data_IF_015593611590
#
_entry.id   IF_015593611590
#
_cell.length_a   1.000
_cell.length_b   1.000
_cell.length_c   1.000
_cell.angle_alpha   90.00
_cell.angle_beta   90.00
_cell.angle_gamma   90.00
#
_symmetry.space_group_name_H-M   'P 1'
#
loop_
_entity.id
_entity.type
_entity.pdbx_description
1 polymer ?
#
# COMPACT_ATOMS: atom_id res chain seq x y z
N UNK A 1 -30.96 -2.28 -17.41
CA UNK A 1 -29.64 -2.40 -18.11
C UNK A 1 -29.02 -4.03 -17.93
N UNK A 2 -28.81 -4.54 -19.15
CA UNK A 2 -28.30 -6.12 -19.43
C UNK A 2 -26.93 -6.26 -18.22
N UNK A 3 -26.81 -7.58 -17.62
CA UNK A 3 -26.12 -7.40 -16.63
C UNK A 3 -24.69 -7.70 -17.20
N UNK A 4 -24.75 -7.88 -18.40
CA UNK A 4 -23.60 -7.73 -19.20
C UNK A 4 -22.37 -6.11 -19.22
N UNK A 5 -23.49 -5.38 -19.68
CA UNK A 5 -23.29 -4.21 -19.47
C UNK A 5 -22.94 -3.61 -18.20
N UNK A 6 -23.70 -3.91 -17.46
CA UNK A 6 -23.68 -2.90 -16.07
C UNK A 6 -21.88 -4.46 -15.12
N UNK A 7 -21.80 -5.37 -15.26
CA UNK A 7 -20.44 -5.92 -15.29
C UNK A 7 -19.17 -5.18 -16.26
N UNK A 8 -19.77 -4.71 -17.10
CA UNK A 8 -18.67 -4.15 -17.98
C UNK A 8 -18.69 -2.47 -17.31
N UNK A 9 -19.60 -1.97 -17.09
CA UNK A 9 -19.05 -0.50 -16.27
C UNK A 9 -18.27 -0.62 -14.87
N UNK A 10 -18.66 -1.81 -14.39
CA UNK A 10 -17.83 -2.31 -12.80
C UNK A 10 -16.11 -2.47 -13.24
N UNK A 11 -16.47 -3.14 -14.30
CA UNK A 11 -14.33 -3.84 -14.75
C UNK A 11 -14.08 -2.09 -15.57
N UNK A 12 -14.72 -1.89 -15.99
CA UNK A 12 -14.04 -0.67 -16.47
C UNK A 12 -13.67 0.90 -15.55
N UNK A 13 -14.99 0.88 -15.02
CA UNK A 13 -14.18 1.89 -13.69
C UNK A 13 -13.21 1.55 -12.82
N UNK A 14 -13.61 0.38 -12.24
CA UNK A 14 -12.38 -0.32 -11.55
C UNK A 14 -10.75 -0.16 -11.70
N UNK A 15 -11.09 -0.72 -13.20
CA UNK A 15 -9.69 -0.24 -14.19
C UNK A 15 -9.29 1.39 -14.63
N UNK A 16 -10.04 1.99 -14.30
CA UNK A 16 -9.62 3.28 -14.68
C UNK A 16 -8.98 3.91 -12.87
N UNK A 17 -10.07 3.61 -12.18
CA UNK A 17 -9.58 3.79 -10.58
C UNK A 17 -7.82 3.62 -10.09
N UNK A 18 -7.91 2.26 -10.54
CA UNK A 18 -6.16 1.71 -10.45
C UNK A 18 -5.37 2.32 -11.27
N UNK A 19 -6.39 2.38 -12.82
CA UNK A 19 -4.94 3.07 -13.33
C UNK A 19 -4.63 5.06 -12.84
N UNK A 20 -5.61 5.17 -12.53
CA UNK A 20 -5.43 6.75 -11.96
C UNK A 20 -4.82 6.61 -10.76
N UNK A 21 -4.83 5.86 -9.83
CA UNK A 21 -4.10 5.91 -8.76
C UNK A 21 -2.78 5.45 -8.41
N UNK A 22 -2.33 4.60 -9.45
CA UNK A 22 -1.19 4.35 -10.13
C UNK A 22 -0.26 5.14 -10.62
N UNK A 23 -0.86 6.08 -11.29
CA UNK A 23 -0.54 7.29 -12.19
C UNK A 23 -0.12 8.33 -11.43
N UNK A 24 -1.00 8.59 -10.49
CA UNK A 24 -1.28 10.50 -10.29
C UNK A 24 -0.91 10.21 -8.87
N UNK A 25 -0.81 9.28 -8.19
CA UNK A 25 -0.10 8.81 -6.63
C UNK A 25 1.50 8.25 -6.07
N UNK A 26 2.19 8.53 -5.63
CA UNK A 26 3.20 7.95 -5.29
C UNK A 26 3.20 6.75 -4.52
N UNK A 27 3.69 5.63 -4.36
CA UNK A 27 3.20 4.31 -3.97
C UNK A 27 3.50 4.18 -2.58
N UNK A 28 3.00 3.72 -1.83
CA UNK A 28 3.13 4.10 -0.29
C UNK A 28 4.65 3.22 0.12
N UNK A 29 5.02 4.42 1.02
CA UNK A 29 6.51 3.67 1.63
C UNK A 29 7.23 4.66 1.03
N UNK A 30 7.54 5.09 -0.46
CA UNK A 30 8.55 5.69 -1.24
C UNK A 30 9.52 7.16 -0.04
N UNK A 31 9.84 6.74 0.76
CA UNK A 31 10.78 7.83 1.84
C UNK A 31 11.48 8.87 0.30
N UNK A 32 11.28 9.54 0.39
CA UNK A 32 12.18 10.49 -0.28
C UNK A 32 12.70 11.19 0.53
N UNK A 33 14.32 11.47 1.05
CA UNK A 33 14.94 11.99 1.90
C UNK A 33 16.20 13.50 1.14
N UNK A 34 16.46 14.07 1.91
CA UNK A 34 17.47 15.28 1.55
C UNK A 34 18.71 14.92 2.49
N UNK A 35 19.36 14.42 1.92
CA UNK A 35 20.92 14.27 2.15
C UNK A 35 21.87 15.67 2.27
N UNK A 36 22.58 16.13 3.34
CA UNK A 36 23.19 17.76 3.51
C UNK A 36 24.21 17.69 3.98
N UNK A 37 25.42 18.41 3.67
CA UNK A 37 26.45 18.40 4.64
C UNK A 37 26.22 19.67 5.15
N UNK A 38 26.09 19.75 6.57
CA UNK A 38 25.53 20.65 7.60
C UNK A 38 26.76 21.14 8.34
N UNK A 39 28.23 20.39 8.33
CA UNK A 39 29.57 20.63 9.12
C UNK A 39 30.22 19.67 8.86
N UNK A 40 32.00 20.38 8.31
CA UNK A 40 32.96 19.69 8.20
C UNK A 40 33.77 19.92 9.18
N UNK A 41 34.79 18.69 9.83
CA UNK A 41 35.33 18.64 10.61
C UNK A 41 35.79 17.70 11.91
N UNK A 42 36.21 18.34 12.86
CA UNK A 42 36.10 17.45 14.41
C UNK A 42 34.77 16.72 14.83
N UNK A 43 34.51 15.51 14.42
CA UNK A 43 33.09 15.39 15.54
C UNK A 43 33.02 15.59 16.79
N UNK A 44 32.17 15.72 17.66
CA UNK A 44 32.03 16.10 19.08
C UNK A 44 32.50 14.44 19.46
N UNK A 45 33.00 14.58 20.73
CA UNK A 45 34.19 13.76 21.52
C UNK A 45 33.18 12.07 21.99
N UNK A 46 32.29 12.61 21.61
CA UNK A 46 30.82 10.95 21.91
C UNK A 46 29.99 10.89 20.61
N UNK A 47 30.67 11.61 19.28
CA UNK A 47 30.08 10.89 18.25
C UNK A 47 30.42 9.72 17.18
N UNK A 48 29.26 8.57 17.10
CA UNK A 48 29.76 7.44 16.18
C UNK A 48 30.37 7.98 15.00
N UNK A 49 31.15 7.78 15.03
CA UNK A 49 32.34 7.98 13.02
C UNK A 49 32.05 6.75 12.52
N UNK A 50 30.98 6.96 11.26
CA UNK A 50 31.43 5.79 10.20
C UNK A 50 32.45 6.04 9.30
N UNK A 51 32.94 4.42 8.95
CA UNK A 51 33.82 4.50 7.99
C UNK A 51 32.95 4.73 6.63
N UNK A 52 33.67 5.60 5.73
CA UNK A 52 33.15 5.42 4.11
C UNK A 52 32.87 4.01 3.68
N UNK A 53 34.50 3.03 4.06
CA UNK A 53 33.91 1.95 3.72
C UNK A 53 33.50 0.51 3.94
N UNK A 54 32.58 1.62 5.34
CA UNK A 54 31.70 0.63 5.71
C UNK A 54 30.27 0.38 5.22
N UNK A 55 30.18 1.56 4.69
CA UNK A 55 28.63 1.76 3.55
C UNK A 55 28.55 1.03 3.08
N UNK A 56 27.41 0.62 2.14
CA UNK A 56 26.76 -0.06 0.84
C UNK A 56 27.38 0.62 0.20
N UNK A 57 27.88 0.36 -1.43
CA UNK A 57 28.64 1.29 -2.38
C UNK A 57 27.17 2.11 -3.10
N UNK A 58 26.25 1.71 -2.82
CA UNK A 58 25.06 2.77 -3.04
C UNK A 58 25.34 4.34 -1.91
N UNK A 59 24.87 3.43 -0.90
CA UNK A 59 25.20 5.02 0.28
C UNK A 59 26.92 5.71 -0.01
N UNK A 60 27.42 4.92 -0.70
CA UNK A 60 28.85 5.79 -1.09
C UNK A 60 28.78 6.89 -2.15
N UNK A 61 28.10 6.47 -3.19
CA UNK A 61 27.62 7.32 -4.54
C UNK A 61 26.55 8.51 -4.27
N UNK A 62 26.30 8.33 -3.09
CA UNK A 62 25.31 9.49 -2.46
C UNK A 62 26.36 10.30 -1.40
N UNK A 63 27.16 9.96 -0.63
CA UNK A 63 27.99 10.55 0.05
C UNK A 63 29.23 11.48 -1.03
N UNK A 64 29.64 11.17 -1.99
CA UNK A 64 30.15 10.83 -2.84
C UNK A 64 29.88 12.74 -3.69
N UNK A 65 28.16 12.55 -4.20
CA UNK A 65 27.31 13.65 -4.29
C UNK A 65 27.16 14.63 -3.42
N UNK A 66 26.78 14.00 -2.24
CA UNK A 66 26.21 15.31 -1.33
C UNK A 66 27.51 16.27 -0.99
N UNK A 67 29.22 15.68 -0.89
CA UNK A 67 30.45 16.30 -0.17
C UNK A 67 30.70 17.13 -1.47
N UNK A 68 30.74 16.77 -3.04
CA UNK A 68 30.43 17.61 -4.08
C UNK A 68 29.46 18.62 -4.44
N UNK A 69 28.44 18.14 -3.89
CA UNK A 69 27.40 19.39 -4.41
C UNK A 69 26.42 20.06 -3.27
N UNK A 70 26.71 19.74 -2.05
CA UNK A 70 26.86 20.17 -0.40
C UNK A 70 25.06 19.86 -0.14
N UNK A 71 23.97 18.96 -1.49
CA UNK A 71 23.04 18.33 -0.85
C UNK A 71 22.93 17.08 -2.16
N UNK A 72 21.90 16.46 -1.94
CA UNK A 72 21.01 15.57 -2.94
C UNK A 72 19.91 15.18 -2.53
N UNK A 73 19.08 14.29 -3.44
CA UNK A 73 17.78 13.75 -3.14
C UNK A 73 17.71 11.97 -3.35
N UNK A 74 17.63 11.37 -2.24
CA UNK A 74 17.16 10.33 -2.00
C UNK A 74 16.16 9.78 -1.99
N UNK A 75 15.67 8.64 -3.11
CA UNK A 75 14.52 7.77 -2.90
C UNK A 75 14.64 6.52 -2.43
N UNK A 76 13.73 6.17 -1.55
CA UNK A 76 13.63 4.45 -1.14
C UNK A 76 13.56 3.59 -2.52
N UNK A 77 12.79 4.07 -3.61
CA UNK A 77 12.42 3.27 -4.57
C UNK A 77 13.85 3.87 -5.71
N UNK A 78 14.51 4.16 -5.76
CA UNK A 78 16.01 4.64 -6.54
C UNK A 78 16.62 3.76 -5.59
N UNK A 79 16.90 3.58 -4.37
CA UNK A 79 18.02 3.27 -3.81
C UNK A 79 18.24 2.48 -2.23
N UNK A 80 16.92 1.66 -1.56
CA UNK A 80 16.98 1.53 -0.75
C UNK A 80 17.87 1.32 0.09
N UNK A 81 19.00 0.74 -0.18
CA UNK A 81 20.03 0.43 0.82
C UNK A 81 21.01 2.24 0.82
N UNK A 82 20.99 3.23 -0.10
CA UNK A 82 21.29 4.09 0.32
C UNK A 82 20.78 5.03 1.48
N UNK A 83 19.17 4.68 0.95
CA UNK A 83 18.59 5.40 1.86
C UNK A 83 18.32 5.09 3.57
N UNK A 84 18.65 3.76 3.67
CA UNK A 84 18.88 2.73 5.22
C UNK A 84 19.99 3.06 5.59
N UNK A 85 21.10 2.62 5.06
CA UNK A 85 22.69 3.44 5.44
C UNK A 85 22.23 4.86 5.67
N UNK A 86 21.89 5.58 5.17
CA UNK A 86 22.49 7.29 5.45
C UNK A 86 21.52 7.96 6.21
N UNK A 87 19.95 6.94 6.65
CA UNK A 87 18.74 7.83 7.68
C UNK A 87 19.24 8.42 8.78
N UNK A 88 18.83 9.51 8.88
CA UNK A 88 19.35 10.24 10.21
C UNK A 88 20.60 11.05 10.43
N UNK A 89 20.99 11.27 11.45
CA UNK A 89 21.88 11.98 11.49
C UNK A 89 23.14 11.08 11.43
N UNK A 90 24.33 11.09 10.62
CA UNK A 90 26.06 10.99 10.66
C UNK A 90 27.02 11.60 10.27
N UNK A 91 28.04 10.87 11.46
CA UNK A 91 29.48 11.72 10.80
C UNK A 91 29.88 10.66 9.79
N UNK A 92 30.44 10.90 8.81
CA UNK A 92 30.76 9.77 7.64
C UNK A 92 32.50 10.46 7.28
N UNK A 93 33.36 8.90 7.91
CA UNK A 93 34.43 9.90 6.94
C UNK A 93 35.14 9.49 6.48
N UNK A 94 36.01 10.14 5.14
CA UNK A 94 36.39 9.90 4.25
C UNK A 94 37.61 9.92 3.95
N UNK A 95 38.57 10.26 3.13
CA UNK A 95 39.67 10.07 2.70
C UNK A 95 40.10 11.42 2.84
N UNK A 96 39.09 12.49 2.58
CA UNK A 96 39.15 14.23 2.65
C UNK A 96 38.94 14.94 3.76
N UNK A 97 38.19 13.79 4.69
CA UNK A 97 37.68 14.43 5.75
C UNK A 97 36.68 13.93 6.62
N UNK A 98 36.34 14.40 8.04
CA UNK A 98 34.74 13.95 8.58
C UNK A 98 33.88 15.44 8.24
N UNK A 99 32.67 14.65 7.56
CA UNK A 99 31.44 15.22 7.04
C UNK A 99 30.34 15.14 8.08
N UNK A 100 29.70 15.65 8.40
CA UNK A 100 27.94 15.32 9.32
C UNK A 100 27.42 15.47 8.50
N UNK A 101 26.81 14.28 7.88
CA UNK A 101 25.09 14.61 6.85
C UNK A 101 24.37 14.69 7.37
N UNK A 102 23.45 15.15 7.28
CA UNK A 102 21.97 15.11 7.87
C UNK A 102 21.07 14.49 6.07
N UNK A 103 20.33 13.65 6.85
CA UNK A 103 19.37 12.78 6.20
C UNK A 103 18.31 13.36 6.67
N UNK A 104 17.08 13.90 6.05
CA UNK A 104 15.96 14.00 6.49
C UNK A 104 14.87 13.87 5.44
N UNK A 105 13.80 13.05 5.86
CA UNK A 105 12.26 13.05 4.76
C UNK A 105 11.87 14.46 4.35
N UNK A 106 12.00 14.34 2.91
CA UNK A 106 11.33 15.69 2.44
C UNK A 106 9.78 15.47 2.49
N UNK A 107 9.34 16.44 3.44
CA UNK A 107 8.41 16.68 3.66
C UNK A 107 7.18 16.80 2.34
N UNK A 108 6.28 16.30 2.24
CA UNK A 108 5.34 16.06 1.08
C UNK A 108 5.55 15.33 -0.07
N UNK A 109 6.32 14.21 0.11
CA UNK A 109 6.38 13.12 -0.85
C UNK A 109 6.41 11.78 -0.29
N UNK A 110 5.12 10.72 -0.95
CA UNK A 110 5.33 8.97 -0.02
C UNK A 110 4.72 9.18 1.41
N UNK A 111 4.06 10.04 1.79
CA UNK A 111 3.71 9.88 3.05
C UNK A 111 2.59 9.09 3.41
N UNK A 112 2.96 8.79 4.97
CA UNK A 112 1.40 8.00 5.53
C UNK A 112 -0.25 7.76 4.47
N UNK A 113 -0.07 9.02 4.65
CA UNK A 113 -1.48 9.52 4.38
C UNK A 113 -1.64 9.63 2.40
N UNK A 114 -0.48 9.62 2.12
CA UNK A 114 -0.35 9.54 0.18
C UNK A 114 -1.21 8.05 0.03
N UNK A 115 -0.30 7.27 0.57
CA UNK A 115 -0.56 5.74 0.91
C UNK A 115 -1.51 5.18 0.67
N UNK A 116 -2.14 5.61 2.42
CA UNK A 116 -3.61 5.64 2.80
C UNK A 116 -4.58 5.51 1.40
N UNK A 117 -4.35 6.54 1.22
CA UNK A 117 -5.07 7.44 -0.41
C UNK A 117 -5.02 6.39 -1.72
N UNK A 118 -3.75 6.06 -1.76
CA UNK A 118 -3.14 5.20 -2.87
C UNK A 118 -4.26 3.26 -2.59
N UNK A 119 -3.79 3.26 -1.41
CA UNK A 119 -4.16 1.87 -1.06
C UNK A 119 -5.41 1.95 -1.01
N UNK A 120 -6.43 2.56 -0.42
CA UNK A 120 -7.64 2.70 -0.61
C UNK A 120 -8.50 2.89 -2.04
N UNK A 121 -7.86 3.46 -3.03
CA UNK A 121 -8.28 3.79 -4.22
C UNK A 121 -7.87 2.76 -4.98
N UNK A 122 -7.29 1.49 -4.72
CA UNK A 122 -6.22 0.17 -5.36
C UNK A 122 -7.47 -0.88 -4.69
N UNK A 123 -7.91 -0.83 -3.45
CA UNK A 123 -8.74 -1.57 -3.13
C UNK A 123 -10.07 -1.31 -3.72
N UNK A 124 -10.72 -0.22 -3.30
CA UNK A 124 -11.72 0.09 -4.30
C UNK A 124 -12.11 -0.35 -5.67
N UNK A 125 -10.97 -0.05 -6.60
CA UNK A 125 -10.95 -0.62 -7.72
C UNK A 125 -11.07 -2.01 -7.77
N UNK A 126 -10.07 -2.60 -7.04
CA UNK A 126 -10.42 -4.36 -7.09
C UNK A 126 -11.76 -4.68 -6.85
N UNK A 127 -12.63 -4.18 -5.68
CA UNK A 127 -13.89 -4.58 -5.29
C UNK A 127 -14.52 -4.21 -6.34
N UNK A 128 -14.77 -2.92 -7.30
CA UNK A 128 -15.41 -3.26 -8.46
C UNK A 128 -15.02 -4.02 -9.53
N UNK A 129 -13.99 -4.33 -9.67
CA UNK A 129 -14.13 -5.55 -10.59
C UNK A 129 -14.24 -6.75 -10.41
N UNK A 130 -13.83 -6.94 -9.02
CA UNK A 130 -14.56 -8.36 -8.06
C UNK A 130 -16.59 -8.47 -8.56
N UNK A 131 -16.82 -6.96 -8.10
CA UNK A 131 -18.48 -6.93 -8.08
C UNK A 131 -18.60 -6.77 -9.40
N UNK A 132 -18.25 -6.80 -10.52
CA UNK A 132 -18.84 -7.31 -12.28
C UNK A 132 -18.90 -8.57 -11.82
N UNK A 133 -17.66 -9.81 -11.66
CA UNK A 133 -17.72 -11.08 -11.53
C UNK A 133 -19.26 -11.34 -10.80
N UNK A 134 -19.22 -10.89 -9.43
CA UNK A 134 -20.60 -11.13 -8.99
C UNK A 134 -21.41 -11.02 -9.51
N UNK A 135 -21.95 -9.53 -10.38
CA UNK A 135 -23.24 -9.50 -11.32
C UNK A 135 -23.16 -10.43 -12.91
N UNK A 136 -22.08 -10.77 -13.11
CA UNK A 136 -22.15 -11.80 -13.92
C UNK A 136 -22.31 -13.44 -14.29
N UNK A 137 -22.13 -13.51 -12.94
CA UNK A 137 -22.35 -14.97 -12.59
C UNK A 137 -23.14 -15.34 -11.48
N UNK A 138 -24.27 -14.87 -11.39
CA UNK A 138 -25.33 -14.96 -10.23
C UNK A 138 -25.86 -16.34 -9.97
N UNK A 139 -25.20 -17.63 -11.01
CA UNK A 139 -25.91 -18.60 -10.21
C UNK A 139 -24.37 -19.35 -9.55
N UNK A 140 -23.59 -18.82 -9.61
CA UNK A 140 -22.37 -19.92 -8.45
C UNK A 140 -22.30 -18.61 -7.09
N UNK A 141 -23.18 -18.41 -7.15
CA UNK A 141 -23.17 -17.03 -5.41
C UNK A 141 -21.83 -17.07 -4.94
N UNK A 142 -21.75 -18.41 -3.74
CA UNK A 142 -20.90 -18.47 -2.92
C UNK A 142 -19.41 -18.14 -3.84
N UNK A 143 -18.97 -18.83 -4.49
CA UNK A 143 -17.78 -18.50 -5.04
C UNK A 143 -18.03 -17.15 -5.53
N UNK A 144 -18.19 -16.46 -6.54
CA UNK A 144 -18.29 -15.03 -6.99
C UNK A 144 -18.12 -14.17 -5.60
N UNK A 145 -18.45 -14.33 -4.96
CA UNK A 145 -18.48 -13.46 -3.38
C UNK A 145 -16.99 -13.34 -3.22
N UNK A 146 -16.10 -14.21 -3.53
CA UNK A 146 -14.78 -14.39 -3.19
C UNK A 146 -13.92 -13.16 -4.01
N UNK A 147 -14.56 -13.15 -5.21
CA UNK A 147 -13.82 -11.81 -6.37
C UNK A 147 -14.02 -10.72 -5.14
N UNK A 148 -14.58 -10.25 -4.48
CA UNK A 148 -14.68 -9.15 -3.96
C UNK A 148 -13.32 -8.66 -2.97
N UNK A 149 -12.84 -9.80 -1.91
CA UNK A 149 -11.71 -9.24 -0.74
C UNK A 149 -10.78 -10.09 -1.96
N UNK A 150 -10.54 -10.59 -3.12
CA UNK A 150 -9.12 -11.24 -4.03
C UNK A 150 -9.35 -9.90 -5.12
N UNK A 151 -10.35 -9.49 -5.93
CA UNK A 151 -10.17 -8.26 -6.80
C UNK A 151 -9.11 -7.25 -6.19
N UNK A 152 -9.75 -6.63 -4.56
CA UNK A 152 -8.89 -5.76 -3.74
C UNK A 152 -7.60 -6.18 -3.37
N UNK A 153 -7.09 -7.47 -2.86
CA UNK A 153 -6.06 -7.81 -2.44
C UNK A 153 -5.03 -8.12 -4.47
N UNK A 154 -5.62 -8.30 -5.22
CA UNK A 154 -4.88 -8.58 -6.32
C UNK A 154 -4.02 -7.02 -6.55
N UNK A 155 -5.30 -6.77 -6.65
CA UNK A 155 -5.17 -5.04 -7.26
C UNK A 155 -3.88 -3.74 -6.42
N UNK A 156 -4.22 -4.06 -5.18
CA UNK A 156 -3.04 -3.46 -3.72
C UNK A 156 -1.47 -3.90 -4.13
N UNK A 157 -1.94 -5.37 -4.22
CA UNK A 157 -0.23 -6.25 -4.64
C UNK A 157 0.43 -6.12 -5.44
N UNK A 158 -0.55 -6.03 -6.83
CA UNK A 158 -0.07 -6.13 -8.04
C UNK A 158 0.59 -4.61 -8.44
N UNK A 159 -0.18 -3.58 -7.75
CA UNK A 159 0.40 -1.94 -8.12
C UNK A 159 1.66 -1.39 -7.29
N UNK A 160 1.64 -2.26 -5.96
CA UNK A 160 2.79 -2.03 -5.10
C UNK A 160 3.93 -3.16 -5.76
N UNK A 161 3.54 -4.49 -6.41
CA UNK A 161 5.02 -5.04 -6.62
C UNK A 161 5.38 -4.30 -8.18
N UNK A 162 4.80 -3.92 -8.45
CA UNK A 162 4.66 -2.98 -10.24
C UNK A 162 5.19 -1.54 -9.72
N UNK A 163 5.63 -0.95 -8.88
CA UNK A 163 6.18 0.23 -8.28
C UNK A 163 7.28 -0.22 -7.55
N UNK A 164 7.46 -0.99 -7.10
CA UNK A 164 8.73 -1.92 -6.07
C UNK A 164 9.76 -1.75 -7.01
N UNK A 165 11.23 -1.37 -6.49
CA UNK A 165 12.31 -1.83 -7.25
C UNK A 165 12.18 -3.31 -7.09
N UNK A 166 12.59 -3.61 -5.78
CA UNK A 166 12.59 -5.26 -5.55
C UNK A 166 11.21 -5.75 -4.37
N UNK A 167 10.86 -6.97 -5.10
CA UNK A 167 10.15 -7.21 -4.38
C UNK A 167 10.18 -8.02 -2.54
N UNK A 168 11.31 -7.74 -2.43
CA UNK A 168 11.39 -7.85 -1.25
C UNK A 168 10.82 -6.13 0.29
N UNK A 169 10.73 -5.38 -0.78
CA UNK A 169 10.19 -3.95 -0.57
C UNK A 169 8.86 -4.07 -0.14
N UNK A 170 8.18 -4.83 -0.93
CA UNK A 170 6.86 -5.18 -0.84
C UNK A 170 5.94 -5.34 0.58
N UNK A 171 5.01 -4.78 1.44
CA UNK A 171 4.51 -5.35 2.48
C UNK A 171 3.74 -6.32 2.03
N UNK A 172 4.35 -7.33 1.68
CA UNK A 172 3.02 -8.68 0.98
C UNK A 172 1.81 -8.96 2.13
N UNK A 173 2.27 -9.07 3.19
CA UNK A 173 1.59 -9.18 4.98
C UNK A 173 0.78 -8.17 5.09
N UNK A 174 1.07 -7.31 4.67
CA UNK A 174 0.13 -6.06 5.17
C UNK A 174 -0.73 -5.57 4.05
N UNK A 175 -0.43 -5.58 2.74
CA UNK A 175 -0.94 -5.33 1.11
C UNK A 175 -2.41 -6.70 1.48
N UNK A 176 -1.81 -7.72 1.64
CA UNK A 176 -2.91 -8.45 1.82
C UNK A 176 -4.00 -8.76 2.96
N UNK A 177 -3.48 -8.45 3.59
CA UNK A 177 -4.26 -7.99 5.42
C UNK A 177 -5.26 -6.94 4.77
N UNK A 178 -4.81 -6.13 4.17
CA UNK A 178 -5.60 -4.33 4.03
C UNK A 178 -6.55 -4.97 2.73
N UNK A 179 -6.15 -5.77 1.51
CA UNK A 179 -7.06 -5.73 0.64
C UNK A 179 -8.48 -6.96 0.71
N UNK A 180 -8.06 -8.15 1.92
CA UNK A 180 -9.17 -9.32 2.69
C UNK A 180 -9.86 -7.76 3.10
N UNK A 181 -9.06 -7.54 4.05
CA UNK A 181 -10.16 -6.22 5.50
C UNK A 181 -11.24 -5.12 4.48
N UNK A 182 -10.86 -4.97 3.11
CA UNK A 182 -11.61 -3.93 2.36
C UNK A 182 -12.82 -4.76 1.65
N UNK A 183 -12.88 -6.11 1.46
CA UNK A 183 -13.72 -6.77 1.01
C UNK A 183 -14.83 -6.94 2.01
N UNK A 184 -14.71 -7.51 3.45
CA UNK A 184 -15.58 -7.29 4.51
C UNK A 184 -16.59 -6.52 4.73
N UNK A 185 -16.70 -4.92 4.68
CA UNK A 185 -17.85 -4.26 4.63
C UNK A 185 -18.51 -4.97 3.92
N UNK A 186 -18.28 -4.72 2.14
CA UNK A 186 -19.01 -5.22 1.21
C UNK A 186 -20.20 -6.41 1.16
N UNK A 187 -19.09 -7.37 1.94
CA UNK A 187 -20.07 -8.86 2.20
C UNK A 187 -20.97 -8.74 3.51
N UNK A 188 -20.67 -7.80 4.07
CA UNK A 188 -21.56 -7.48 5.26
C UNK A 188 -22.76 -6.78 4.38
N UNK A 189 -22.49 -5.97 3.85
CA UNK A 189 -23.94 -5.30 3.29
C UNK A 189 -24.71 -6.10 2.31
N UNK A 190 -23.83 -7.06 1.54
CA UNK A 190 -24.75 -8.29 1.34
C UNK A 190 -25.49 -9.34 2.05
N UNK A 191 -24.93 -9.37 3.02
CA UNK A 191 -25.38 -10.22 4.09
C UNK A 191 -26.69 -9.60 4.99
N UNK A 192 -26.17 -8.74 4.84
CA UNK A 192 -27.92 -8.04 6.03
C UNK A 192 -28.62 -7.55 4.88
N UNK A 193 -28.55 -7.46 3.42
CA UNK A 193 -29.39 -7.44 2.44
C UNK A 193 -30.01 -8.82 2.53
N UNK A 194 -29.51 -9.51 2.48
CA UNK A 194 -29.74 -11.17 2.16
C UNK A 194 -30.57 -12.24 3.11
N UNK A 195 -30.35 -11.61 4.03
CA UNK A 195 -30.65 -12.17 5.64
C UNK A 195 -30.06 -13.57 5.85
N UNK A 196 -28.55 -13.88 4.81
CA UNK A 196 -28.43 -15.55 4.71
C UNK A 196 -27.14 -15.41 5.67
N UNK A 197 -27.30 -16.54 6.49
CA UNK A 197 -26.26 -16.35 7.33
C UNK A 197 -24.76 -17.12 6.65
N UNK A 198 -24.51 -17.94 5.88
CA UNK A 198 -23.42 -18.13 4.92
C UNK A 198 -22.98 -17.30 4.37
N UNK A 199 -23.10 -15.52 4.08
CA UNK A 199 -22.33 -14.46 3.29
C UNK A 199 -22.00 -13.96 4.45
N UNK A 200 -22.54 -14.34 6.12
CA UNK A 200 -21.97 -13.83 7.38
C UNK A 200 -20.76 -14.11 7.67
N UNK A 201 -20.99 -15.77 7.74
CA UNK A 201 -19.64 -16.89 7.96
C UNK A 201 -18.94 -16.39 6.76
N UNK A 202 -19.10 -16.17 5.68
CA UNK A 202 -17.66 -15.62 4.34
C UNK A 202 -17.30 -14.29 5.01
N UNK A 203 -17.82 -13.59 5.30
CA UNK A 203 -17.34 -12.13 5.95
C UNK A 203 -16.43 -12.03 7.41
N UNK A 204 -17.11 -12.67 8.40
CA UNK A 204 -15.97 -13.32 9.08
C UNK A 204 -15.19 -14.25 8.87
N UNK A 205 -14.75 -14.78 8.14
CA UNK A 205 -13.79 -16.00 7.46
C UNK A 205 -12.69 -15.36 6.91
N UNK A 206 -13.53 -14.16 6.32
CA UNK A 206 -12.67 -12.84 5.49
C UNK A 206 -12.07 -12.36 6.29
N UNK A 207 -12.50 -11.84 7.48
CA UNK A 207 -11.86 -10.94 8.50
C UNK A 207 -10.82 -11.71 9.14
N UNK A 208 -11.06 -12.85 9.73
CA UNK A 208 -10.36 -13.71 10.25
C UNK A 208 -9.13 -14.06 9.44
N UNK A 209 -9.09 -14.23 8.64
CA UNK A 209 -8.19 -14.71 7.37
C UNK A 209 -6.69 -13.38 6.90
N UNK A 210 -8.00 -12.43 7.06
CA UNK A 210 -7.33 -10.72 7.26
C UNK A 210 -6.23 -10.69 8.58
N UNK A 211 -6.91 -11.05 9.66
CA UNK A 211 -6.19 -11.05 10.73
C UNK A 211 -5.04 -12.01 11.17
N UNK A 212 -5.28 -13.16 10.61
CA UNK A 212 -4.20 -14.13 10.50
C UNK A 212 -2.94 -13.99 9.69
N UNK A 213 -3.42 -13.86 8.26
CA UNK A 213 -2.30 -12.87 7.64
C UNK A 213 -1.57 -11.55 8.34
N UNK A 214 -2.16 -10.49 9.05
CA UNK A 214 -1.76 -9.46 9.62
C UNK A 214 -0.81 -10.08 10.88
N UNK A 215 -0.62 -10.89 11.24
CA UNK A 215 0.15 -11.74 12.74
C UNK A 215 0.95 -12.61 12.03
N UNK A 216 1.47 -12.82 10.76
CA UNK A 216 1.96 -13.97 9.90
C UNK A 216 3.20 -12.94 9.65
N UNK A 217 2.58 -11.34 9.28
CA UNK A 217 4.26 -10.67 9.25
C UNK A 217 4.59 -10.42 10.26
N UNK A 218 5.87 -10.26 10.51
CA UNK A 218 6.59 -10.03 11.29
C UNK A 218 6.32 -8.23 11.93
N UNK A 219 6.12 -7.35 12.56
CA UNK A 219 6.20 -6.29 13.31
C UNK A 219 5.39 -5.22 12.34
N UNK A 220 4.44 -5.85 11.75
CA UNK A 220 3.09 -5.31 10.72
C UNK A 220 1.86 -4.37 11.76
N UNK A 221 1.63 -3.35 11.15
CA UNK A 221 0.89 -2.33 11.92
C UNK A 221 -0.27 -3.03 11.91
N UNK A 222 -0.88 -2.91 12.99
CA UNK A 222 -2.71 -3.06 12.99
C UNK A 222 -3.78 -1.80 12.00
N UNK A 223 -2.96 -0.62 11.71
CA UNK A 223 -3.44 0.44 10.31
C UNK A 223 -4.02 -0.48 9.14
N UNK A 224 -3.24 -1.92 8.77
CA UNK A 224 -3.80 -2.29 7.42
C UNK A 224 -4.83 -3.41 7.84
N UNK A 225 -5.27 -3.27 9.03
CA UNK A 225 -6.55 -4.34 9.86
C UNK A 225 -7.66 -3.02 9.86
N UNK A 226 -7.70 -2.13 10.54
CA UNK A 226 -8.05 -1.14 10.94
C UNK A 226 -8.37 -0.21 9.74
N UNK A 227 -7.72 0.57 8.77
CA UNK A 227 -7.86 1.01 7.92
C UNK A 227 -8.98 1.29 7.21
N UNK A 228 -9.00 0.15 6.67
CA UNK A 228 -9.84 -0.47 5.49
C UNK A 228 -11.07 -0.55 6.15
N UNK A 229 -11.08 -1.55 7.21
CA UNK A 229 -12.59 -1.53 8.03
C UNK A 229 -13.48 -0.25 8.48
N UNK A 230 -12.27 1.00 9.10
CA UNK A 230 -12.73 2.16 9.07
C UNK A 230 -13.53 3.36 7.98
N UNK A 231 -12.29 3.20 6.71
CA UNK A 231 -12.98 4.06 5.48
C UNK A 231 -13.91 3.11 4.80
N UNK A 232 -13.97 2.51 4.57
CA UNK A 232 -14.83 1.09 3.98
C UNK A 232 -16.11 0.78 4.44
N UNK A 233 -15.84 1.00 6.10
CA UNK A 233 -17.61 0.32 6.91
C UNK A 233 -18.62 0.60 6.33
N UNK A 234 -18.74 1.89 6.61
CA UNK A 234 -20.04 2.73 6.02
C UNK A 234 -20.44 2.61 4.80
N UNK A 235 -19.61 3.04 3.70
CA UNK A 235 -19.74 3.21 2.38
C UNK A 235 -19.68 1.57 1.31
N UNK A 236 -18.92 1.00 2.01
CA UNK A 236 -18.51 -0.49 1.85
C UNK A 236 -20.20 -1.22 1.98
N UNK A 237 -20.45 -1.55 3.07
CA UNK A 237 -21.45 -1.67 3.77
C UNK A 237 -22.91 -1.23 3.07
N UNK A 238 -23.19 -0.07 2.30
CA UNK A 238 -23.78 0.53 1.79
C UNK A 238 -23.75 -0.39 0.49
N UNK A 239 -22.56 -0.28 -0.70
CA UNK A 239 -22.23 -0.42 -1.34
C UNK A 239 -23.35 -2.13 -1.88
N UNK A 240 -22.55 -3.03 -0.82
CA UNK A 240 -22.69 -4.42 -0.75
C UNK A 240 -24.33 -4.64 -0.42
N UNK A 241 -25.25 -3.52 0.11
CA UNK A 241 -26.93 -3.76 0.18
C UNK A 241 -27.31 -3.20 -1.07
N UNK A 242 -26.84 -2.48 -1.81
CA UNK A 242 -27.12 -1.85 -3.14
C UNK A 242 -26.69 -3.01 -3.95
N UNK A 243 -25.89 -2.86 -4.36
CA UNK A 243 -25.19 -4.30 -5.23
C UNK A 243 -26.46 -5.64 -5.24
N UNK A 244 -27.09 -5.94 -4.07
CA UNK A 244 -28.26 -6.43 -4.42
C UNK A 244 -29.25 -6.39 -4.05
N UNK A 245 -29.65 -5.25 -3.67
CA UNK A 245 -31.15 -4.80 -3.92
C UNK A 245 -31.60 -4.78 -5.72
N UNK A 246 -30.56 -3.93 -6.00
CA UNK A 246 -30.64 -4.13 -7.93
C UNK A 246 -30.67 -5.67 -8.13
N UNK A 247 -29.99 -6.67 -7.62
CA UNK A 247 -30.07 -7.55 -8.15
C UNK A 247 -31.67 -8.58 -7.48
N UNK A 248 -32.32 -8.02 -6.86
CA UNK A 248 -33.66 -8.86 -6.35
C UNK A 248 -34.93 -7.89 -7.23
N UNK A 249 -34.84 -6.76 -7.49
CA UNK A 249 -35.72 -6.08 -8.24
C UNK A 249 -35.69 -6.10 -9.56
N UNK A 250 -35.30 -7.08 -9.96
CA UNK A 250 -34.80 -7.50 -11.26
C UNK A 250 -35.18 -9.43 -11.91
N UNK A 251 -35.62 -10.14 -10.75
CA UNK A 251 -35.93 -11.85 -10.47
C UNK A 251 -37.82 -11.35 -10.10
#
# INVERSE_FOLDING_TARGET
>A
MDSRTETAIYVVVGLLVVGIAVTALSAAGDRTMVSEVVSEGEPPRNATVTAYSDLPRSAQVVVDAVVKQGRTTLSTYDDYRAVDALEGDRYIRTDEGVFYIRTTSVDGSGGLFEGIVLDSLLAIGGILIGAGLVVRDRSRHFLTLIALPTGATVALVSANALAAPTLSVVDWFGNVSFGLAAGVPVLTGIALRRREYDVGVMAMSTLLLSVAVLLSGNTLSALYLLLPLLLLGLPGTGFGWWLENRSAERA
#
